data_IF_670189946428
#
_entry.id   IF_670189946428
#
_cell.length_a   1.000
_cell.length_b   1.000
_cell.length_c   1.000
_cell.angle_alpha   90.00
_cell.angle_beta   90.00
_cell.angle_gamma   90.00
#
_symmetry.space_group_name_H-M   'P 1'
#
loop_
_entity.id
_entity.type
_entity.pdbx_description
1 polymer ?
#
# COMPACT_ATOMS: atom_id res chain seq x y z
N UNK A 1 -14.10 -4.82 -21.09
CA UNK A 1 -13.36 -3.86 -19.91
C UNK A 1 -12.26 -3.87 -19.93
N UNK A 2 -11.47 -2.41 -19.95
CA UNK A 2 -10.25 -1.86 -19.67
C UNK A 2 -9.76 -0.96 -18.86
N UNK A 3 -8.76 -0.98 -17.90
CA UNK A 3 -8.07 -0.35 -16.94
C UNK A 3 -8.19 1.15 -17.71
N UNK A 4 -8.83 2.12 -17.11
CA UNK A 4 -8.81 3.74 -17.32
C UNK A 4 -8.16 4.60 -16.46
N UNK A 5 -7.58 3.98 -15.05
CA UNK A 5 -7.18 4.68 -14.21
C UNK A 5 -6.94 4.34 -12.75
N UNK A 6 -5.76 4.40 -12.27
CA UNK A 6 -5.22 3.83 -11.09
C UNK A 6 -4.83 4.57 -10.59
N UNK A 7 -5.37 5.14 -9.08
CA UNK A 7 -4.92 6.28 -8.13
C UNK A 7 -4.84 5.39 -6.54
N UNK A 8 -3.38 6.13 -6.09
CA UNK A 8 -3.60 6.04 -4.70
C UNK A 8 -4.05 7.31 -3.85
N UNK A 9 -5.28 6.60 -2.75
CA UNK A 9 -6.07 7.92 -1.91
C UNK A 9 -5.75 7.54 -0.85
N UNK A 10 -4.84 8.63 0.21
CA UNK A 10 -4.56 8.87 1.02
C UNK A 10 -6.08 9.26 2.37
N UNK A 11 -6.52 8.68 3.08
CA UNK A 11 -7.47 8.78 4.05
C UNK A 11 -6.39 9.13 5.29
N UNK A 12 -7.12 10.22 6.41
CA UNK A 12 -6.97 10.51 7.38
C UNK A 12 -8.16 9.77 8.48
N UNK A 13 -7.60 8.71 8.89
CA UNK A 13 -8.34 8.13 9.93
C UNK A 13 -8.20 8.86 11.31
N UNK A 14 -9.76 8.58 12.42
CA UNK A 14 -9.34 9.07 13.94
C UNK A 14 -8.95 8.59 14.84
N UNK A 15 -7.57 8.37 14.49
CA UNK A 15 -6.57 7.86 15.07
C UNK A 15 -5.42 8.38 15.32
N UNK A 16 -4.41 7.85 16.54
CA UNK A 16 -3.07 8.82 16.31
C UNK A 16 -2.44 7.73 15.43
N UNK A 17 -1.38 8.03 14.61
CA UNK A 17 -0.37 7.19 14.02
C UNK A 17 0.53 6.39 14.91
N UNK A 18 0.52 5.03 14.82
CA UNK A 18 1.80 4.46 15.57
C UNK A 18 2.89 4.52 15.49
N UNK A 19 3.70 4.85 15.86
CA UNK A 19 5.75 5.03 15.07
C UNK A 19 6.15 4.02 16.35
N UNK A 20 6.65 3.11 15.56
CA UNK A 20 6.99 1.62 16.58
C UNK A 20 8.51 1.32 16.69
N UNK A 21 9.43 1.60 17.63
CA UNK A 21 10.39 1.78 17.13
C UNK A 21 10.85 -0.32 18.20
N UNK A 22 11.68 -0.76 17.34
CA UNK A 22 12.42 -1.76 18.05
C UNK A 22 13.57 -1.85 19.04
N UNK A 23 13.17 -2.28 19.90
CA UNK A 23 14.06 -1.94 21.28
C UNK A 23 14.58 -3.51 21.91
N UNK A 24 15.95 -3.72 22.06
CA UNK A 24 16.61 -5.19 22.80
C UNK A 24 16.19 -4.48 24.19
N UNK A 25 15.50 -6.12 24.92
CA UNK A 25 14.70 -6.63 25.93
C UNK A 25 16.11 -6.54 27.14
N UNK A 26 16.35 -5.78 27.71
CA UNK A 26 17.44 -6.36 28.39
C UNK A 26 17.24 -7.20 29.42
N UNK A 27 17.92 -8.33 28.81
CA UNK A 27 18.09 -9.79 29.57
C UNK A 27 19.18 -10.38 29.15
N UNK A 28 20.41 -10.59 30.40
CA UNK A 28 21.69 -10.90 30.02
C UNK A 28 22.15 -12.21 29.35
N UNK A 29 20.82 -13.17 29.23
CA UNK A 29 21.05 -14.62 28.94
C UNK A 29 20.57 -15.05 27.73
N UNK A 30 19.80 -13.79 26.97
CA UNK A 30 18.90 -13.99 25.62
C UNK A 30 18.67 -12.49 25.00
N UNK A 31 19.66 -12.88 23.85
CA UNK A 31 19.09 -11.40 22.78
C UNK A 31 17.04 -11.82 22.19
N UNK A 32 16.46 -10.60 22.39
CA UNK A 32 15.38 -10.41 22.66
C UNK A 32 14.89 -8.75 22.25
N UNK A 33 14.25 -8.77 21.17
CA UNK A 33 13.56 -7.97 20.76
C UNK A 33 11.86 -7.55 21.16
N UNK A 34 11.14 -6.29 21.49
CA UNK A 34 10.01 -5.63 21.52
C UNK A 34 9.87 -4.16 20.88
N UNK A 35 8.67 -4.00 20.87
CA UNK A 35 8.43 -2.85 20.08
C UNK A 35 7.88 -1.87 21.30
N UNK A 36 8.41 -0.91 21.16
CA UNK A 36 8.40 0.54 21.81
C UNK A 36 7.47 1.42 21.13
N UNK A 37 6.27 1.97 21.59
CA UNK A 37 5.38 2.96 20.84
C UNK A 37 5.90 4.01 21.41
N UNK A 38 7.03 4.93 20.20
CA UNK A 38 6.97 6.83 20.29
C UNK A 38 5.77 7.70 20.33
N UNK A 39 5.13 6.92 20.32
CA UNK A 39 3.88 7.83 19.93
C UNK A 39 3.91 8.99 18.42
N UNK A 40 3.01 9.15 18.02
CA UNK A 40 2.86 10.69 17.15
C UNK A 40 1.86 11.36 17.26
N UNK A 41 2.14 12.60 16.91
CA UNK A 41 0.93 13.97 16.68
C UNK A 41 0.85 13.79 15.37
N UNK A 42 1.03 13.19 14.89
CA UNK A 42 0.53 12.61 13.13
C UNK A 42 -0.78 12.00 13.17
N UNK A 43 -1.80 12.46 12.47
CA UNK A 43 -2.74 12.07 12.29
C UNK A 43 -2.73 10.19 11.66
N UNK A 44 -3.02 9.39 11.91
CA UNK A 44 -2.90 8.00 11.58
C UNK A 44 -3.90 8.42 9.83
N UNK A 45 -3.13 7.49 8.88
CA UNK A 45 -3.33 7.87 7.53
C UNK A 45 -3.39 6.12 7.10
N UNK A 46 -4.37 6.27 6.11
CA UNK A 46 -4.58 4.72 5.48
C UNK A 46 -4.43 4.77 4.15
N UNK A 47 -3.83 4.25 3.18
CA UNK A 47 -3.70 4.67 1.81
C UNK A 47 -4.43 3.38 0.93
N UNK A 48 -5.75 3.73 0.46
CA UNK A 48 -5.98 3.08 -0.51
C UNK A 48 -5.86 2.67 -2.45
N UNK A 49 -5.58 1.75 -2.75
CA UNK A 49 -5.19 1.67 -4.26
C UNK A 49 -6.48 1.37 -5.25
N UNK A 50 -6.70 2.47 -6.27
CA UNK A 50 -8.10 2.17 -6.36
C UNK A 50 -8.04 2.28 -8.43
N UNK A 51 -8.28 1.49 -8.79
CA UNK A 51 -8.25 0.97 -9.79
C UNK A 51 -10.17 0.75 -10.38
N UNK A 52 -9.75 1.40 -11.35
CA UNK A 52 -10.90 1.74 -12.51
C UNK A 52 -11.50 1.62 -14.29
N UNK A 53 -11.95 0.19 -14.32
CA UNK A 53 -12.15 0.25 -15.59
C UNK A 53 -13.28 1.33 -16.74
N UNK A 54 -13.17 0.93 -17.73
CA UNK A 54 -13.92 1.99 -18.69
C UNK A 54 -15.72 1.73 -18.29
N UNK A 55 -15.87 0.45 -17.88
CA UNK A 55 -17.04 0.50 -17.98
C UNK A 55 -17.64 0.49 -16.04
N UNK A 56 -16.67 1.75 -15.33
CA UNK A 56 -17.33 2.33 -14.44
C UNK A 56 -17.15 1.26 -13.12
N UNK A 57 -16.51 0.05 -13.23
CA UNK A 57 -16.22 -0.61 -11.99
C UNK A 57 -14.92 -0.08 -11.47
N UNK A 58 -15.17 -0.50 -10.40
CA UNK A 58 -14.36 0.06 -9.05
C UNK A 58 -13.64 -1.29 -8.33
N UNK A 59 -12.21 -1.45 -8.14
CA UNK A 59 -11.09 -2.41 -7.24
C UNK A 59 -10.72 -1.48 -6.83
N UNK A 60 -10.75 -1.98 -5.35
CA UNK A 60 -10.00 -1.36 -4.02
C UNK A 60 -9.28 -1.88 -3.21
N UNK A 61 -7.91 -1.91 -3.16
CA UNK A 61 -7.31 -2.45 -1.68
C UNK A 61 -7.01 -1.54 -0.69
N UNK A 62 -6.31 -1.99 -0.03
CA UNK A 62 -5.42 -1.32 0.94
C UNK A 62 -3.62 -1.51 0.98
N UNK A 63 -2.94 -0.35 0.39
CA UNK A 63 -1.77 -0.75 0.70
C UNK A 63 -1.09 0.91 0.29
N UNK A 64 0.12 0.79 0.69
CA UNK A 64 0.84 2.39 0.70
C UNK A 64 2.26 2.42 -0.25
N UNK A 65 1.69 1.47 -1.97
CA UNK A 65 2.98 2.16 -2.66
C UNK A 65 3.45 3.29 -3.06
N UNK A 66 4.69 3.10 -3.04
CA UNK A 66 5.54 4.58 -3.39
C UNK A 66 5.09 5.34 -4.85
N UNK A 67 5.81 7.11 -4.77
CA UNK A 67 5.24 7.78 -6.09
C UNK A 67 5.74 7.12 -7.06
N UNK A 68 6.99 6.05 -7.19
CA UNK A 68 7.71 5.51 -8.54
C UNK A 68 7.03 4.15 -8.68
N UNK A 69 6.87 3.14 -7.48
CA UNK A 69 6.28 2.29 -8.01
C UNK A 69 4.72 2.77 -8.76
N UNK A 70 3.76 3.54 -7.94
CA UNK A 70 2.77 4.04 -8.54
C UNK A 70 2.74 4.77 -10.31
N UNK A 71 3.85 4.88 -10.43
CA UNK A 71 4.03 5.79 -12.08
C UNK A 71 4.52 4.18 -13.16
N UNK A 72 5.60 3.11 -12.93
CA UNK A 72 5.89 2.14 -13.03
C UNK A 72 4.07 1.42 -12.92
N UNK A 73 3.30 1.54 -12.06
CA UNK A 73 1.66 0.80 -12.51
C UNK A 73 0.98 1.20 -13.45
N UNK A 74 0.54 2.76 -13.21
CA UNK A 74 0.31 3.24 -14.22
C UNK A 74 0.56 2.89 -15.94
N UNK A 75 1.76 3.12 -15.95
CA UNK A 75 2.52 2.77 -17.14
C UNK A 75 2.07 1.84 -17.80
N UNK A 76 2.52 0.93 -16.60
CA UNK A 76 1.96 -0.87 -17.63
C UNK A 76 0.70 -1.44 -17.41
N UNK A 77 -0.53 -0.86 -16.90
CA UNK A 77 -1.72 -1.31 -16.65
C UNK A 77 -3.12 -0.77 -17.08
N UNK A 78 -2.92 0.45 -17.74
CA UNK A 78 -3.45 1.48 -18.57
C UNK A 78 -3.60 0.80 -19.71
N UNK A 79 -5.21 0.93 -20.18
CA UNK A 79 -5.96 0.08 -21.11
C UNK A 79 -5.67 -1.74 -21.18
N UNK A 80 -5.08 -2.27 -20.07
CA UNK A 80 -4.87 -3.61 -20.21
C UNK A 80 -6.25 -4.38 -19.35
N UNK A 81 -6.89 -5.27 -19.84
CA UNK A 81 -7.99 -6.34 -19.06
C UNK A 81 -7.22 -6.40 -17.83
N UNK A 82 -8.48 -6.06 -16.99
CA UNK A 82 -8.15 -6.64 -15.64
C UNK A 82 -8.45 -8.28 -15.24
N UNK A 83 -9.20 -8.86 -15.94
CA UNK A 83 -9.31 -10.56 -15.70
C UNK A 83 -8.12 -11.15 -16.23
N UNK A 84 -7.13 -10.33 -17.12
CA UNK A 84 -5.80 -10.87 -17.52
C UNK A 84 -4.90 -10.96 -16.07
N UNK A 85 -5.00 -11.41 -14.94
CA UNK A 85 -4.68 -11.23 -13.85
C UNK A 85 -2.84 -11.99 -13.41
N UNK A 86 -3.22 -12.67 -13.70
CA UNK A 86 -1.88 -13.89 -14.39
C UNK A 86 -0.63 -12.88 -14.91
N UNK A 87 -0.85 -12.80 -16.01
CA UNK A 87 -0.12 -11.74 -17.24
C UNK A 87 0.49 -10.44 -16.97
N UNK A 88 -0.58 -9.82 -16.02
CA UNK A 88 -0.39 -8.50 -15.24
C UNK A 88 0.30 -8.44 -13.97
N UNK A 89 0.10 -9.72 -13.44
CA UNK A 89 1.17 -9.68 -12.34
C UNK A 89 2.57 -10.31 -12.88
N UNK A 90 2.84 -11.37 -13.80
CA UNK A 90 4.10 -11.46 -14.26
C UNK A 90 4.63 -10.01 -14.67
N UNK A 91 4.21 -9.10 -15.12
CA UNK A 91 4.56 -7.79 -15.81
C UNK A 91 4.71 -6.99 -14.88
N UNK A 92 4.42 -7.46 -13.82
CA UNK A 92 4.90 -6.27 -12.65
C UNK A 92 5.90 -6.44 -11.73
N UNK A 93 6.33 -7.96 -11.84
CA UNK A 93 7.51 -8.63 -11.30
C UNK A 93 8.47 -9.04 -11.66
N UNK A 94 8.40 -8.68 -13.01
CA UNK A 94 9.93 -8.41 -13.95
C UNK A 94 10.19 -7.14 -14.68
#
# INVERSE_FOLDING_TARGET
MRIVEVKAIVVEVPAKARRLEIIQVPDRFRLRYTHRNLGSDQPETETYLRVRTDEGIDGICTGAPSPAVMEVLRAQVIGADPMRREELYQRLHH
#
